data_IF_485378817261
#
_entry.id   IF_485378817261
#
_cell.length_a   1.000
_cell.length_b   1.000
_cell.length_c   1.000
_cell.angle_alpha   90.00
_cell.angle_beta   90.00
_cell.angle_gamma   90.00
#
_symmetry.space_group_name_H-M   'P 1'
#
loop_
_entity.id
_entity.type
_entity.pdbx_description
1 polymer ?
#
# COMPACT_ATOMS: atom_id res chain seq x y z
N UNK A 1 14.98 1.90 -21.18
CA UNK A 1 13.69 2.74 -21.13
C UNK A 1 13.93 3.36 -19.93
N UNK A 2 12.81 4.10 -20.00
CA UNK A 2 12.57 5.26 -18.41
C UNK A 2 11.93 4.62 -17.76
N UNK A 3 12.20 4.73 -16.15
CA UNK A 3 12.18 4.51 -15.19
C UNK A 3 10.72 5.42 -14.72
N UNK A 4 9.46 4.80 -14.15
CA UNK A 4 8.37 6.36 -14.30
C UNK A 4 8.04 5.36 -12.43
N UNK A 5 7.75 6.59 -11.90
CA UNK A 5 7.43 6.38 -10.64
C UNK A 5 5.55 6.59 -10.81
N UNK A 6 4.87 6.09 -10.49
CA UNK A 6 3.28 6.15 -10.67
C UNK A 6 2.70 6.12 -9.13
N UNK A 7 2.30 7.23 -8.81
CA UNK A 7 2.01 7.91 -7.57
C UNK A 7 0.28 7.11 -7.09
N UNK A 8 0.12 6.55 -5.93
CA UNK A 8 -1.15 6.75 -5.02
C UNK A 8 -1.76 7.11 -4.40
N UNK A 9 -3.36 7.43 -4.16
CA UNK A 9 -3.70 8.15 -2.85
C UNK A 9 -3.23 7.23 -1.52
N UNK A 10 -3.46 8.57 -0.47
CA UNK A 10 -2.59 7.37 0.20
C UNK A 10 -3.47 6.82 1.16
N UNK A 11 -3.20 5.57 1.16
CA UNK A 11 -3.84 4.64 2.08
C UNK A 11 -4.39 4.63 3.36
N UNK A 12 -5.70 5.10 3.87
CA UNK A 12 -5.86 5.57 5.74
C UNK A 12 -6.40 4.13 6.07
N UNK A 13 -5.63 3.40 7.02
CA UNK A 13 -6.04 2.24 7.75
C UNK A 13 -6.26 2.74 9.24
N UNK A 14 -7.43 2.54 9.43
CA UNK A 14 -8.12 3.13 10.62
C UNK A 14 -7.99 1.43 11.73
N UNK A 15 -7.21 1.80 12.71
CA UNK A 15 -6.82 0.61 14.04
C UNK A 15 -7.75 0.66 14.79
N UNK A 16 -8.76 -0.27 15.00
CA UNK A 16 -9.70 0.36 16.51
C UNK A 16 -9.17 -1.15 17.45
N UNK A 17 -10.00 -0.23 18.87
CA UNK A 17 -9.50 -0.43 19.83
C UNK A 17 -11.12 -0.40 20.59
N UNK A 18 -11.53 -1.84 20.59
CA UNK A 18 -12.92 -1.97 20.96
C UNK A 18 -13.68 -1.33 19.76
N UNK A 19 -14.65 0.13 20.24
CA UNK A 19 -15.42 0.83 18.89
C UNK A 19 -15.03 2.02 18.72
N UNK A 20 -13.85 2.58 19.36
CA UNK A 20 -12.92 3.45 19.08
C UNK A 20 -11.74 3.37 18.12
N UNK A 21 -11.46 4.80 17.38
CA UNK A 21 -10.25 4.56 16.80
C UNK A 21 -8.90 4.72 17.59
N UNK A 22 -8.59 3.83 17.86
CA UNK A 22 -7.33 3.97 18.33
C UNK A 22 -5.95 4.86 17.24
N UNK A 23 -6.14 4.11 16.38
CA UNK A 23 -5.00 4.98 15.74
C UNK A 23 -5.30 4.70 14.25
N UNK A 24 -4.73 5.78 13.64
CA UNK A 24 -4.94 5.65 11.72
C UNK A 24 -3.49 6.05 11.36
N UNK A 25 -3.04 4.95 10.68
CA UNK A 25 -1.70 4.63 9.88
C UNK A 25 -2.07 4.93 8.33
N UNK A 26 -1.14 6.40 7.86
CA UNK A 26 -1.27 6.91 6.46
C UNK A 26 -0.21 5.87 5.98
N UNK A 27 -0.69 5.03 4.80
CA UNK A 27 0.50 4.39 4.28
C UNK A 27 0.26 5.22 2.37
N UNK A 28 1.60 5.86 2.14
CA UNK A 28 1.91 5.99 0.77
C UNK A 28 2.59 5.18 0.05
N UNK A 29 2.09 5.02 -1.41
CA UNK A 29 2.82 4.06 -2.09
C UNK A 29 3.35 4.66 -3.52
N UNK A 30 4.25 4.53 -3.96
CA UNK A 30 4.70 4.75 -5.49
C UNK A 30 4.91 3.55 -5.96
N UNK A 31 4.49 3.14 -7.39
CA UNK A 31 5.00 2.00 -7.62
C UNK A 31 5.55 2.28 -9.05
N UNK A 32 6.61 1.27 -8.94
CA UNK A 32 7.69 1.91 -10.20
C UNK A 32 7.10 0.78 -11.42
N UNK A 33 7.66 1.47 -12.55
CA UNK A 33 7.36 0.56 -13.47
C UNK A 33 7.93 1.29 -15.06
N UNK A 34 8.39 0.89 -16.16
CA UNK A 34 9.65 0.86 -17.28
C UNK A 34 8.61 1.23 -17.93
N UNK A 35 8.53 2.32 -18.70
CA UNK A 35 8.28 3.09 -20.34
C UNK A 35 6.47 3.51 -19.82
N UNK A 36 6.59 4.60 -20.85
CA UNK A 36 5.16 5.35 -20.71
C UNK A 36 4.36 4.71 -20.62
N UNK A 37 4.11 3.48 -21.56
CA UNK A 37 3.10 2.65 -21.92
C UNK A 37 2.53 1.83 -20.75
N UNK A 38 3.39 1.63 -19.77
CA UNK A 38 3.17 0.38 -18.48
C UNK A 38 2.32 1.48 -17.82
N UNK A 39 3.50 2.73 -17.39
CA UNK A 39 2.64 3.94 -16.37
C UNK A 39 1.45 4.44 -16.55
N UNK A 40 0.92 4.63 -18.29
CA UNK A 40 -0.23 4.55 -18.18
C UNK A 40 -1.40 3.55 -18.00
N UNK A 41 -0.66 2.57 -18.55
CA UNK A 41 -1.59 1.25 -17.94
C UNK A 41 -1.41 1.26 -16.20
N UNK A 42 -0.80 1.30 -15.66
CA UNK A 42 -0.71 1.43 -14.27
C UNK A 42 -1.88 2.66 -14.06
N UNK A 43 -1.66 3.66 -14.65
CA UNK A 43 -2.63 4.78 -13.80
C UNK A 43 -4.35 4.50 -14.25
N UNK A 44 -4.64 3.43 -15.67
CA UNK A 44 -6.00 3.04 -15.79
C UNK A 44 -6.01 2.19 -14.67
N UNK A 45 -5.65 0.96 -14.40
CA UNK A 45 -5.85 0.03 -13.27
C UNK A 45 -5.81 0.47 -11.80
N UNK A 46 -5.10 2.04 -11.97
CA UNK A 46 -5.25 2.39 -10.52
C UNK A 46 -6.51 1.85 -9.35
N UNK A 47 -7.67 2.09 -9.77
CA UNK A 47 -8.88 1.98 -9.11
C UNK A 47 -8.92 -0.05 -8.27
N UNK A 48 -8.56 -0.95 -9.31
CA UNK A 48 -8.30 -2.07 -9.13
C UNK A 48 -7.05 -2.08 -7.64
N UNK A 49 -6.01 -1.68 -8.56
CA UNK A 49 -5.06 -1.54 -7.41
C UNK A 49 -4.85 -1.47 -6.09
N UNK A 50 -5.41 -0.03 -6.17
CA UNK A 50 -6.02 0.64 -5.05
C UNK A 50 -7.00 -0.16 -3.89
N UNK A 51 -8.09 -1.05 -4.59
CA UNK A 51 -8.99 -1.80 -3.74
C UNK A 51 -8.09 -2.80 -3.37
N UNK A 52 -7.19 -3.42 -3.45
CA UNK A 52 -6.33 -4.65 -3.63
C UNK A 52 -5.34 -4.52 -2.49
N UNK A 53 -4.66 -3.27 -2.39
CA UNK A 53 -3.88 -3.03 -1.50
C UNK A 53 -5.07 -2.55 -0.28
N UNK A 54 -6.08 -2.08 -0.48
CA UNK A 54 -7.21 -1.74 0.71
C UNK A 54 -6.96 -2.58 1.48
N UNK A 55 -7.95 -3.61 0.87
CA UNK A 55 -8.29 -5.03 1.47
C UNK A 55 -7.03 -5.53 2.10
N UNK A 56 -5.60 -5.43 1.34
CA UNK A 56 -4.42 -6.65 2.06
C UNK A 56 -4.62 -6.03 3.08
N UNK A 57 -4.08 -4.17 3.55
CA UNK A 57 -3.86 -3.34 4.44
C UNK A 57 -4.79 -3.63 6.12
N UNK A 58 -5.72 -3.76 5.63
CA UNK A 58 -6.72 -3.77 6.55
C UNK A 58 -6.88 -4.98 7.28
N UNK A 59 -6.78 -6.44 6.34
CA UNK A 59 -6.83 -7.41 7.12
C UNK A 59 -5.18 -7.99 7.27
N UNK A 60 -4.21 -7.30 7.24
CA UNK A 60 -2.81 -7.54 7.41
C UNK A 60 -2.67 -6.63 9.32
N UNK A 61 -2.60 -5.36 8.61
CA UNK A 61 -1.97 -4.20 9.66
C UNK A 61 -2.36 -4.39 11.52
N UNK A 62 -3.87 -5.08 11.31
CA UNK A 62 -3.67 -5.51 12.70
C UNK A 62 -3.22 -6.31 12.90
N UNK A 63 -3.01 -7.23 12.55
CA UNK A 63 -1.78 -8.68 13.06
C UNK A 63 -0.58 -7.80 13.16
N UNK A 64 -0.33 -7.27 12.42
CA UNK A 64 1.49 -6.99 12.58
C UNK A 64 1.54 -6.34 13.33
N UNK A 65 0.38 -5.19 14.09
CA UNK A 65 0.73 -4.39 15.18
C UNK A 65 0.78 -5.38 16.38
N UNK A 66 -0.75 -6.30 16.38
CA UNK A 66 -0.29 -7.00 17.75
C UNK A 66 0.87 -8.35 17.90
N UNK A 67 1.34 -8.62 17.06
CA UNK A 67 2.73 -9.53 16.99
C UNK A 67 3.80 -8.65 16.59
N UNK A 68 4.65 -7.69 16.01
CA UNK A 68 5.30 -6.99 16.33
C UNK A 68 5.24 -5.61 17.02
N UNK A 69 4.10 -4.96 17.51
CA UNK A 69 3.61 -3.54 17.78
C UNK A 69 4.19 -2.55 17.29
N UNK A 70 4.78 -2.57 15.86
CA UNK A 70 5.11 -1.43 15.49
C UNK A 70 4.84 -1.83 13.80
N UNK A 71 4.46 -0.56 13.36
CA UNK A 71 4.53 -0.85 11.58
C UNK A 71 5.97 -1.09 10.60
N UNK A 72 5.93 -2.05 10.38
CA UNK A 72 6.94 -2.65 9.42
C UNK A 72 7.00 -2.12 8.04
N UNK A 73 7.53 -1.04 7.10
CA UNK A 73 7.16 -0.84 6.30
C UNK A 73 7.84 -1.81 5.24
N UNK A 74 8.73 -2.57 5.22
CA UNK A 74 9.74 -3.23 4.48
C UNK A 74 8.47 -4.98 4.57
N UNK A 75 7.62 -5.15 5.46
CA UNK A 75 6.93 -6.13 5.38
C UNK A 75 5.93 -5.34 4.63
N UNK A 76 5.21 -4.13 4.34
CA UNK A 76 3.93 -4.24 3.63
C UNK A 76 4.57 -3.43 2.49
N UNK A 77 5.41 -3.08 2.08
CA UNK A 77 6.20 -3.51 0.69
C UNK A 77 6.11 -4.64 0.08
N UNK A 78 6.48 -6.22 0.91
CA UNK A 78 6.79 -7.32 0.55
C UNK A 78 5.55 -8.13 -0.18
N UNK A 79 4.11 -7.45 0.70
CA UNK A 79 3.33 -8.05 0.48
C UNK A 79 2.14 -7.29 -0.53
N UNK A 80 2.46 -6.02 -0.49
CA UNK A 80 1.63 -4.83 -1.85
C UNK A 80 2.74 -5.59 -3.02
N UNK A 81 3.96 -6.06 -3.25
CA UNK A 81 4.62 -6.55 -4.34
C UNK A 81 4.02 -7.63 -4.64
N UNK A 82 3.88 -8.55 -3.42
CA UNK A 82 3.02 -9.64 -3.89
C UNK A 82 2.00 -9.44 -4.31
N UNK A 83 0.75 -8.49 -3.93
CA UNK A 83 -0.85 -8.88 -4.11
C UNK A 83 -0.51 -7.63 -5.37
N UNK A 84 0.44 -6.68 -6.06
CA UNK A 84 0.38 -6.08 -7.22
C UNK A 84 0.61 -7.28 -8.21
N UNK A 85 1.88 -8.13 -7.81
CA UNK A 85 1.71 -9.19 -9.12
C UNK A 85 0.81 -10.00 -9.78
N UNK A 86 0.42 -10.58 -8.50
CA UNK A 86 -0.89 -11.46 -8.86
C UNK A 86 -2.04 -10.91 -9.42
N UNK A 87 -2.44 -9.21 -9.53
CA UNK A 87 -3.24 -8.58 -9.85
C UNK A 87 -2.99 -8.56 -11.36
N UNK A 88 -1.87 -8.07 -11.44
CA UNK A 88 -1.50 -7.64 -12.71
C UNK A 88 0.01 -8.42 -13.54
N UNK A 89 -0.12 -9.26 -13.34
CA UNK A 89 0.95 -10.36 -13.97
C UNK A 89 2.34 -9.62 -13.22
N UNK A 90 3.61 -10.71 -13.81
CA UNK A 90 4.66 -9.84 -13.36
C UNK A 90 5.55 -9.39 -14.22
N UNK A 91 6.21 -8.49 -13.88
CA UNK A 91 7.02 -7.58 -14.96
C UNK A 91 6.68 -6.20 -15.04
N UNK A 92 5.54 -5.85 -14.66
CA UNK A 92 4.46 -4.82 -15.17
C UNK A 92 5.26 -3.42 -13.76
N UNK A 93 4.70 -4.42 -12.49
CA UNK A 93 5.59 -3.60 -11.31
C UNK A 93 7.20 -3.72 -11.26
N UNK A 94 8.16 -3.15 -11.47
CA UNK A 94 9.41 -3.04 -10.85
C UNK A 94 9.12 -3.16 -9.50
N UNK A 95 8.91 -2.27 -8.64
CA UNK A 95 9.43 -1.98 -7.35
C UNK A 95 7.83 -1.40 -6.64
N UNK A 96 8.02 -1.34 -5.48
CA UNK A 96 7.32 -0.52 -4.55
C UNK A 96 7.67 0.26 -3.65
N UNK A 97 7.59 1.36 -3.39
CA UNK A 97 7.67 2.52 -2.10
C UNK A 97 7.13 2.38 -1.55
N UNK A 98 7.04 2.49 -0.41
CA UNK A 98 6.24 2.44 0.80
C UNK A 98 6.44 3.51 2.47
N UNK A 99 5.89 4.12 2.41
CA UNK A 99 5.99 5.25 3.97
C UNK A 99 4.73 5.12 4.39
N UNK A 100 4.54 4.99 5.88
CA UNK A 100 3.86 4.75 6.41
C UNK A 100 3.68 6.25 7.61
N UNK A 101 2.95 6.72 8.20
CA UNK A 101 2.73 7.87 8.82
C UNK A 101 1.54 7.27 10.16
N UNK A 102 1.98 7.74 11.14
CA UNK A 102 1.05 7.21 12.52
C UNK A 102 0.42 8.37 12.74
N UNK A 103 -0.73 8.61 12.70
CA UNK A 103 -1.57 9.77 13.46
C UNK A 103 -2.26 9.06 14.57
N UNK A 104 -2.83 10.18 15.87
CA UNK A 104 -3.79 9.39 16.73
C UNK A 104 -4.98 10.31 16.69
N UNK A 105 -6.26 9.95 17.18
CA UNK A 105 -7.60 10.44 17.15
C UNK A 105 -7.36 12.04 18.23
N UNK A 106 -7.81 12.86 17.66
CA UNK A 106 -7.83 14.42 17.91
C UNK A 106 -8.60 13.97 19.47
N UNK A 107 -7.93 14.74 20.61
CA UNK A 107 -8.48 15.02 21.51
C UNK A 107 -8.80 13.75 22.77
#
# INVERSE_FOLDING_TARGET
MQTIFVDMEPIMVQLLQGNAVAMTVEVQVKIETEGQDNAVFLTRQMPKISDAFVRDLYAFMPRMLKTKKRIDVLILKQRLQVVGERLMGRGLIKDILVQSKIGTPAG
#
